data_IF_239393425430
#
_entry.id   IF_239393425430
#
_cell.length_a   1.000
_cell.length_b   1.000
_cell.length_c   1.000
_cell.angle_alpha   90.00
_cell.angle_beta   90.00
_cell.angle_gamma   90.00
#
_symmetry.space_group_name_H-M   'P 1'
#
loop_
_entity.id
_entity.type
_entity.pdbx_description
1 polymer ?
#
# COMPACT_ATOMS: atom_id res chain seq x y z
N UNK A 1 34.62 -45.81 16.69
CA UNK A 1 33.10 -46.07 17.16
C UNK A 1 33.13 -45.34 18.44
N UNK A 2 32.86 -44.31 17.84
CA UNK A 2 32.91 -43.50 19.74
C UNK A 2 31.12 -43.46 19.72
N UNK A 3 30.72 -43.70 21.03
CA UNK A 3 29.48 -43.66 21.30
C UNK A 3 28.58 -42.95 21.61
N UNK A 4 27.07 -43.12 21.08
CA UNK A 4 25.92 -42.61 20.94
C UNK A 4 26.03 -42.21 22.71
N UNK A 5 25.64 -40.63 22.69
CA UNK A 5 24.97 -40.11 24.10
C UNK A 5 23.83 -39.89 23.90
N UNK A 6 22.55 -41.17 23.98
CA UNK A 6 22.01 -41.13 24.54
C UNK A 6 21.87 -40.76 26.24
N UNK A 7 21.38 -39.61 26.75
CA UNK A 7 20.61 -39.26 27.89
C UNK A 7 20.45 -37.86 27.68
N UNK A 8 19.73 -37.39 27.69
CA UNK A 8 18.35 -36.93 28.46
C UNK A 8 17.19 -37.38 28.57
N UNK A 9 16.80 -38.11 29.81
CA UNK A 9 15.69 -38.42 30.45
C UNK A 9 15.67 -37.78 31.97
N UNK A 10 14.62 -36.95 31.64
CA UNK A 10 14.63 -36.99 33.45
C UNK A 10 13.48 -37.91 33.82
N UNK A 11 13.68 -38.19 35.45
CA UNK A 11 12.92 -39.04 36.09
C UNK A 11 13.31 -38.31 37.39
N UNK A 12 12.72 -37.32 37.98
CA UNK A 12 12.43 -36.58 39.23
C UNK A 12 12.18 -35.44 38.69
N UNK A 13 12.62 -34.29 39.78
CA UNK A 13 12.54 -32.67 39.64
C UNK A 13 13.01 -31.40 38.19
N UNK A 14 13.50 -32.24 37.66
CA UNK A 14 14.71 -32.14 36.41
C UNK A 14 14.01 -31.96 34.97
N UNK A 15 14.38 -31.27 34.31
CA UNK A 15 13.50 -30.87 33.12
C UNK A 15 14.06 -32.68 31.58
N UNK A 16 13.20 -33.08 30.69
CA UNK A 16 13.54 -34.30 30.54
C UNK A 16 14.02 -33.84 28.93
N UNK A 17 13.52 -32.56 28.12
CA UNK A 17 14.05 -31.98 27.15
C UNK A 17 15.45 -31.32 27.25
N UNK A 18 16.26 -31.53 25.95
CA UNK A 18 17.78 -31.07 26.19
C UNK A 18 17.51 -29.32 26.34
N UNK A 19 17.96 -28.83 27.29
CA UNK A 19 18.00 -27.41 27.60
C UNK A 19 18.83 -26.38 26.15
N UNK A 20 18.92 -27.20 25.43
CA UNK A 20 19.52 -26.43 24.60
C UNK A 20 18.80 -25.80 23.15
N UNK A 21 19.30 -24.80 22.19
CA UNK A 21 18.25 -24.97 20.91
C UNK A 21 18.06 -25.95 20.41
N UNK A 22 16.64 -26.01 19.99
CA UNK A 22 16.50 -27.07 18.97
C UNK A 22 16.75 -27.09 18.03
N UNK A 23 17.37 -28.66 17.24
CA UNK A 23 18.06 -28.87 16.32
C UNK A 23 17.25 -28.66 15.20
N UNK A 24 18.32 -28.43 13.52
CA UNK A 24 17.74 -28.53 13.04
C UNK A 24 16.46 -30.05 12.26
N UNK A 25 16.69 -31.17 13.26
CA UNK A 25 16.32 -32.20 13.02
C UNK A 25 15.32 -32.28 13.51
N UNK A 26 15.04 -31.20 14.28
CA UNK A 26 13.32 -31.66 15.25
C UNK A 26 12.98 -29.91 14.86
N UNK A 27 13.40 -29.35 14.44
CA UNK A 27 12.89 -28.24 13.38
C UNK A 27 12.59 -28.32 12.26
N UNK A 28 13.38 -29.48 11.14
CA UNK A 28 13.03 -29.37 10.23
C UNK A 28 13.60 -28.33 9.44
N UNK A 29 14.59 -26.88 9.41
CA UNK A 29 14.50 -25.74 9.22
C UNK A 29 16.25 -25.65 8.64
N UNK A 30 16.65 -26.07 8.01
CA UNK A 30 18.08 -26.24 7.74
C UNK A 30 18.49 -24.72 7.76
N UNK A 31 19.50 -24.48 8.13
CA UNK A 31 20.05 -22.90 8.00
C UNK A 31 21.58 -22.85 7.24
N UNK A 32 22.34 -24.04 6.97
CA UNK A 32 23.43 -24.08 6.29
C UNK A 32 24.89 -24.67 7.66
N UNK A 33 24.02 -24.96 8.94
CA UNK A 33 25.03 -25.07 9.94
C UNK A 33 24.45 -26.47 10.44
N UNK A 34 25.56 -27.00 11.06
CA UNK A 34 25.53 -28.60 11.75
C UNK A 34 24.49 -28.69 13.12
N UNK A 35 25.45 -27.27 13.77
CA UNK A 35 24.78 -27.01 15.26
C UNK A 35 24.48 -25.86 15.26
N UNK A 36 23.14 -25.17 15.60
CA UNK A 36 22.20 -23.90 15.72
C UNK A 36 23.65 -22.66 16.12
N UNK A 37 23.78 -23.76 17.08
CA UNK A 37 25.08 -22.73 17.88
C UNK A 37 26.02 -22.23 17.27
N UNK A 38 26.74 -22.73 16.06
CA UNK A 38 27.35 -22.33 15.36
C UNK A 38 27.27 -21.22 14.29
N UNK A 39 25.76 -20.74 14.07
CA UNK A 39 25.36 -19.56 13.79
C UNK A 39 25.83 -18.35 13.85
N UNK A 40 26.75 -17.56 12.80
CA UNK A 40 27.46 -16.20 13.44
C UNK A 40 26.21 -15.18 13.20
N UNK A 41 26.34 -13.91 14.12
CA UNK A 41 25.60 -12.78 13.78
C UNK A 41 25.92 -11.85 12.91
N UNK A 42 25.61 -11.20 12.24
CA UNK A 42 26.21 -10.38 11.42
C UNK A 42 26.06 -8.91 11.74
N UNK A 43 25.94 -8.10 12.90
CA UNK A 43 24.97 -6.70 13.11
C UNK A 43 24.93 -6.11 12.02
N UNK A 44 23.34 -4.79 11.88
CA UNK A 44 23.93 -4.13 11.09
C UNK A 44 25.26 -3.20 11.04
N UNK A 45 25.85 -2.71 9.85
CA UNK A 45 26.70 -1.91 9.71
C UNK A 45 26.18 -0.63 9.62
N UNK A 46 25.40 0.11 9.93
CA UNK A 46 24.90 1.05 10.66
C UNK A 46 24.09 0.99 12.00
N UNK A 47 23.94 2.13 12.78
CA UNK A 47 23.04 2.26 14.17
C UNK A 47 21.56 1.83 13.53
N UNK A 48 20.76 0.80 14.36
CA UNK A 48 19.51 1.01 14.10
C UNK A 48 19.19 2.13 14.49
N UNK A 49 17.48 2.58 13.67
CA UNK A 49 16.86 3.92 14.39
C UNK A 49 16.31 4.20 15.66
N UNK A 50 15.92 2.53 15.84
CA UNK A 50 15.40 2.59 17.32
C UNK A 50 16.27 2.38 18.60
N UNK A 51 18.02 3.06 18.04
CA UNK A 51 18.56 2.93 19.32
C UNK A 51 19.50 4.40 19.30
N UNK A 52 18.76 5.16 18.66
CA UNK A 52 19.72 6.82 18.37
C UNK A 52 18.94 7.90 19.41
N UNK A 53 17.98 7.30 19.91
CA UNK A 53 17.42 8.09 20.41
C UNK A 53 16.37 7.41 21.68
N UNK A 54 16.34 7.78 22.75
CA UNK A 54 15.22 7.23 23.88
C UNK A 54 15.57 6.21 24.55
N UNK A 55 16.96 5.59 24.92
CA UNK A 55 17.37 4.67 25.32
C UNK A 55 17.63 5.18 26.60
N UNK A 56 17.77 6.06 27.23
CA UNK A 56 18.23 6.66 28.94
C UNK A 56 16.98 7.15 28.98
N UNK A 57 16.39 7.12 30.27
CA UNK A 57 15.16 7.31 31.63
C UNK A 57 15.15 8.81 30.63
N UNK A 58 15.78 10.13 30.89
CA UNK A 58 15.78 11.50 30.81
C UNK A 58 15.48 11.32 29.09
N UNK A 59 15.62 10.99 28.14
CA UNK A 59 15.10 10.93 26.69
C UNK A 59 13.60 10.48 26.41
N UNK A 60 13.31 9.38 27.12
CA UNK A 60 12.36 9.05 27.71
C UNK A 60 11.25 10.08 27.99
N UNK A 61 11.63 10.76 28.90
CA UNK A 61 10.62 11.92 29.64
C UNK A 61 10.57 12.91 28.70
N UNK A 62 11.43 13.12 28.45
CA UNK A 62 11.74 14.50 26.94
C UNK A 62 10.47 14.09 26.06
N UNK A 63 11.23 13.27 25.24
CA UNK A 63 10.71 12.75 24.44
C UNK A 63 11.29 12.96 22.87
N UNK A 64 11.40 12.61 21.69
CA UNK A 64 11.32 13.38 20.53
C UNK A 64 10.45 14.12 19.84
N UNK A 65 11.31 15.54 19.75
CA UNK A 65 10.42 16.73 18.83
C UNK A 65 9.77 16.51 17.58
N UNK A 66 8.95 16.98 17.31
CA UNK A 66 8.45 17.21 16.33
C UNK A 66 9.05 17.26 15.15
N UNK A 67 10.10 18.34 14.73
CA UNK A 67 11.47 18.52 13.87
C UNK A 67 12.53 16.59 13.70
N UNK A 68 12.28 16.47 14.78
CA UNK A 68 13.55 15.36 14.76
C UNK A 68 12.65 13.69 14.01
N UNK A 69 11.34 13.69 14.21
CA UNK A 69 10.48 12.81 14.17
C UNK A 69 10.45 13.20 12.39
N UNK A 70 10.27 14.08 12.14
CA UNK A 70 9.93 14.70 10.28
C UNK A 70 11.59 14.47 9.49
N UNK A 71 12.47 14.53 10.74
CA UNK A 71 13.67 14.18 9.98
C UNK A 71 14.00 12.75 9.64
N UNK A 72 13.62 12.28 10.83
CA UNK A 72 13.47 10.96 10.55
C UNK A 72 12.39 10.01 9.86
N UNK A 73 11.70 10.57 9.25
CA UNK A 73 10.93 10.11 8.16
C UNK A 73 11.87 10.00 6.51
N UNK A 74 11.17 8.63 5.86
CA UNK A 74 11.64 9.09 4.51
C UNK A 74 10.21 9.26 3.58
N UNK A 75 10.34 10.61 2.91
CA UNK A 75 8.79 10.96 1.99
C UNK A 75 8.32 9.60 1.15
N UNK A 76 7.11 9.38 1.21
CA UNK A 76 6.65 8.40 0.49
C UNK A 76 6.16 9.17 -1.19
N UNK A 77 6.07 7.97 -1.97
CA UNK A 77 5.78 9.33 -3.24
C UNK A 77 4.31 9.21 -3.20
N UNK A 78 4.05 10.40 -3.75
CA UNK A 78 2.61 10.92 -3.59
C UNK A 78 1.46 10.15 -4.50
N UNK A 79 0.75 9.19 -3.86
CA UNK A 79 -0.47 8.57 -4.84
C UNK A 79 -1.27 9.69 -6.01
N UNK A 80 -0.90 10.53 -5.33
CA UNK A 80 -2.00 11.53 -6.42
C UNK A 80 -0.82 12.49 -7.25
N UNK A 81 0.39 12.27 -7.33
CA UNK A 81 1.27 13.01 -8.50
C UNK A 81 0.50 12.43 -9.67
N UNK A 82 0.57 13.23 -10.32
CA UNK A 82 -0.04 13.04 -12.05
C UNK A 82 0.86 12.28 -13.03
N UNK A 83 0.14 10.88 -12.62
CA UNK A 83 1.20 10.35 -14.13
C UNK A 83 0.50 10.76 -15.20
N UNK A 84 1.77 10.38 -16.06
CA UNK A 84 1.50 11.06 -17.68
C UNK A 84 0.43 10.81 -18.30
N UNK A 85 -0.20 9.10 -17.49
CA UNK A 85 -1.48 8.54 -17.97
C UNK A 85 -2.88 9.26 -17.55
N UNK A 86 -3.53 9.96 -16.38
CA UNK A 86 -3.99 10.60 -15.83
C UNK A 86 -4.65 12.29 -16.34
N UNK A 87 -4.96 12.06 -17.73
CA UNK A 87 -5.17 13.30 -18.59
C UNK A 87 -6.48 13.22 -17.67
N UNK A 88 -6.93 14.22 -16.52
CA UNK A 88 -8.42 14.24 -16.58
C UNK A 88 -9.13 14.90 -17.53
N UNK A 89 -9.80 13.88 -18.33
CA UNK A 89 -10.68 14.62 -19.48
C UNK A 89 -12.00 15.40 -18.78
N UNK A 90 -12.09 16.85 -19.51
CA UNK A 90 -13.10 17.15 -19.20
C UNK A 90 -14.35 16.66 -18.76
N UNK A 91 -14.55 16.67 -17.26
CA UNK A 91 -15.98 16.12 -17.02
C UNK A 91 -16.96 16.42 -17.34
N UNK A 92 -17.98 15.44 -17.62
CA UNK A 92 -19.22 15.60 -17.98
C UNK A 92 -19.96 17.04 -17.38
N UNK A 93 -20.10 18.04 -17.82
CA UNK A 93 -21.19 18.98 -17.00
C UNK A 93 -22.62 19.37 -17.26
N UNK A 94 -23.34 20.08 -16.85
CA UNK A 94 -24.53 20.19 -16.99
C UNK A 94 -25.48 20.36 -18.82
N UNK A 95 -26.11 19.57 -19.04
CA UNK A 95 -26.88 19.75 -20.09
C UNK A 95 -27.91 20.53 -20.11
N UNK A 96 -28.19 21.63 -21.08
CA UNK A 96 -29.06 22.70 -20.82
C UNK A 96 -30.03 22.35 -22.37
N UNK A 97 -31.40 22.15 -22.49
CA UNK A 97 -32.07 22.65 -23.44
C UNK A 97 -31.48 23.94 -24.00
N UNK A 98 -32.18 23.99 -25.52
CA UNK A 98 -32.14 25.12 -26.11
C UNK A 98 -33.10 26.23 -25.59
N UNK A 99 -34.22 25.64 -24.88
CA UNK A 99 -35.07 27.14 -24.36
C UNK A 99 -34.99 26.70 -22.63
N UNK A 100 -33.90 26.19 -22.10
CA UNK A 100 -33.70 26.47 -20.73
C UNK A 100 -34.51 25.08 -19.84
N UNK A 101 -35.11 24.27 -20.67
CA UNK A 101 -36.07 23.26 -20.34
C UNK A 101 -37.31 24.43 -19.66
N UNK A 102 -37.78 24.99 -19.93
CA UNK A 102 -38.98 26.19 -19.32
C UNK A 102 -39.84 26.17 -20.42
N UNK A 103 -39.99 25.45 -21.80
CA UNK A 103 -41.20 25.44 -22.50
C UNK A 103 -41.34 23.86 -22.70
N UNK A 104 -42.26 23.80 -23.37
CA UNK A 104 -42.65 22.43 -24.23
C UNK A 104 -42.04 22.09 -24.72
N UNK A 105 -41.20 20.82 -24.79
CA UNK A 105 -40.78 20.08 -25.75
C UNK A 105 -40.80 20.48 -27.06
N UNK A 106 -40.42 20.71 -28.03
CA UNK A 106 -40.65 21.09 -29.54
C UNK A 106 -39.68 20.02 -30.13
N UNK A 107 -38.86 20.25 -29.94
CA UNK A 107 -37.15 19.55 -30.75
C UNK A 107 -37.81 18.12 -30.66
N UNK A 108 -37.61 17.56 -31.80
CA UNK A 108 -37.71 16.28 -32.42
C UNK A 108 -36.85 15.02 -32.00
N UNK A 109 -35.21 15.88 -31.95
CA UNK A 109 -34.06 15.49 -31.45
C UNK A 109 -33.48 15.50 -30.25
N UNK A 110 -32.80 15.16 -29.71
CA UNK A 110 -32.59 14.95 -28.36
C UNK A 110 -31.09 15.88 -27.77
N UNK A 111 -31.10 16.97 -28.13
CA UNK A 111 -29.95 18.06 -28.07
C UNK A 111 -29.67 18.90 -26.88
N UNK A 112 -29.08 19.36 -26.63
CA UNK A 112 -28.70 19.99 -25.33
C UNK A 112 -27.41 20.70 -25.51
N UNK A 113 -27.09 21.76 -24.38
CA UNK A 113 -25.53 22.51 -24.71
C UNK A 113 -24.93 21.85 -23.37
N UNK A 114 -23.70 21.54 -23.30
CA UNK A 114 -22.96 21.55 -22.10
C UNK A 114 -22.82 23.22 -21.44
N UNK A 115 -23.15 23.59 -20.35
CA UNK A 115 -22.87 24.50 -19.34
C UNK A 115 -22.59 24.53 -18.60
N UNK A 116 -21.35 23.61 -18.21
CA UNK A 116 -20.30 22.91 -17.11
C UNK A 116 -20.69 22.57 -16.01
N UNK A 117 -20.27 22.58 -15.22
CA UNK A 117 -20.16 21.87 -13.34
C UNK A 117 -21.08 22.73 -13.05
N UNK A 118 -21.90 21.97 -12.46
CA UNK A 118 -23.27 22.82 -11.77
C UNK A 118 -22.97 22.93 -10.19
N UNK A 119 -22.35 23.77 -9.83
CA UNK A 119 -21.26 24.13 -8.53
C UNK A 119 -20.32 22.96 -7.66
N UNK A 120 -19.27 23.59 -7.61
CA UNK A 120 -17.90 22.71 -6.49
C UNK A 120 -18.75 21.68 -5.34
N UNK A 121 -20.02 21.01 -5.31
CA UNK A 121 -20.32 20.47 -4.63
C UNK A 121 -21.11 18.61 -5.09
N UNK A 122 -19.89 18.02 -6.44
CA UNK A 122 -20.40 17.01 -7.20
C UNK A 122 -19.47 16.15 -5.79
N UNK A 123 -20.11 14.73 -5.35
CA UNK A 123 -20.37 13.90 -5.19
C UNK A 123 -18.69 12.95 -5.89
N UNK A 124 -18.24 11.77 -5.00
CA UNK A 124 -17.25 11.00 -5.25
C UNK A 124 -17.37 10.49 -6.70
N UNK A 125 -18.83 10.09 -6.67
CA UNK A 125 -19.47 9.12 -7.87
C UNK A 125 -19.53 10.55 -9.46
N UNK A 126 -20.05 11.47 -9.27
CA UNK A 126 -20.59 12.45 -10.33
C UNK A 126 -18.78 12.86 -10.52
N UNK A 127 -17.83 13.28 -9.74
CA UNK A 127 -16.37 13.90 -10.27
C UNK A 127 -15.69 12.40 -10.90
N UNK A 128 -16.25 11.16 -10.41
CA UNK A 128 -15.90 9.83 -11.70
C UNK A 128 -16.53 9.74 -13.09
N UNK A 129 -17.45 10.80 -13.58
CA UNK A 129 -17.95 10.99 -14.49
C UNK A 129 -17.09 11.83 -15.60
N UNK A 130 -16.91 11.34 -16.83
CA UNK A 130 -16.04 12.12 -17.82
C UNK A 130 -16.72 11.59 -19.54
N UNK A 131 -16.15 12.45 -20.13
CA UNK A 131 -16.42 12.27 -21.56
C UNK A 131 -14.99 11.50 -21.74
N UNK A 132 -15.54 10.67 -22.89
CA UNK A 132 -14.55 10.12 -23.62
C UNK A 132 -14.96 10.50 -24.79
N UNK A 133 -13.78 10.79 -25.88
CA UNK A 133 -13.55 11.48 -27.18
C UNK A 133 -13.06 10.17 -27.78
N UNK A 134 -14.96 9.84 -28.61
CA UNK A 134 -14.23 8.25 -29.19
C UNK A 134 -13.17 8.53 -30.74
N UNK A 135 -12.72 9.91 -30.73
CA UNK A 135 -11.50 9.99 -32.36
C UNK A 135 -9.99 10.08 -31.28
N UNK A 136 -10.23 10.32 -29.87
CA UNK A 136 -9.28 10.52 -29.60
C UNK A 136 -8.52 9.16 -28.34
N UNK A 137 -9.72 8.30 -28.11
CA UNK A 137 -9.43 6.98 -27.56
C UNK A 137 -9.10 6.27 -28.50
N UNK A 138 -7.88 5.78 -28.77
CA UNK A 138 -7.74 4.68 -29.38
C UNK A 138 -8.06 2.79 -29.05
N UNK A 139 -8.61 3.07 -27.96
CA UNK A 139 -9.30 1.95 -27.80
C UNK A 139 -10.95 1.67 -27.82
N UNK A 140 -11.37 2.27 -28.61
CA UNK A 140 -12.50 2.22 -29.59
C UNK A 140 -12.34 2.08 -30.59
N UNK A 141 -12.37 0.90 -31.30
CA UNK A 141 -12.43 0.29 -32.29
C UNK A 141 -13.98 0.17 -32.39
N UNK A 142 -13.61 0.14 -33.91
CA UNK A 142 -15.55 0.35 -34.58
C UNK A 142 -16.61 -0.43 -34.06
N UNK A 143 -17.15 -0.43 -33.61
CA UNK A 143 -18.36 -1.32 -33.05
C UNK A 143 -18.76 -2.62 -34.33
N UNK A 144 -18.48 -3.52 -34.39
CA UNK A 144 -18.61 -4.86 -35.11
C UNK A 144 -20.03 -4.73 -34.61
N UNK A 145 -21.52 -4.09 -35.27
CA UNK A 145 -22.52 -4.70 -35.08
C UNK A 145 -22.63 -6.40 -35.95
N UNK A 146 -23.81 -7.23 -34.85
CA UNK A 146 -23.79 -8.59 -35.34
C UNK A 146 -25.21 -8.75 -35.95
N UNK A 147 -24.44 -9.34 -37.54
CA UNK A 147 -26.11 -9.35 -38.17
C UNK A 147 -27.23 -10.36 -38.24
#
# INVERSE_FOLDING_TARGET
>A
MTQADEGREQYGDQAVDPENQLQPEDTLEDRGVADVLDEGYSPPDREPHHLRSGTTLAEQREGASLDERLAAEEPEPDPYEPSDHEVADPRAGRLVAPDEGQQIDVESDAIATDVGIDGAGASAEEAAVHVIDAEADPGAGPETEPE
#
